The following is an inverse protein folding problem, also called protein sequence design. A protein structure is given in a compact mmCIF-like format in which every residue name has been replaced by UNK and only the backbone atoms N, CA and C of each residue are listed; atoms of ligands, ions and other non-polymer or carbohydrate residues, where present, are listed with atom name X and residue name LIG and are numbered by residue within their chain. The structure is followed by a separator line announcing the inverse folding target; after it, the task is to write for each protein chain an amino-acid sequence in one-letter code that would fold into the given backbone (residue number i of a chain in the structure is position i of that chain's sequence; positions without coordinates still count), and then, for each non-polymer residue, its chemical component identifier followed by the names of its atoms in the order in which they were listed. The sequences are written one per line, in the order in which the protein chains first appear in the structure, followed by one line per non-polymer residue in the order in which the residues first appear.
data_IF_726436972634
#
_entry.id   IF_726436972634
#
_cell.length_a   1.000
_cell.length_b   1.000
_cell.length_c   1.000
_cell.angle_alpha   90.00
_cell.angle_beta   90.00
_cell.angle_gamma   90.00
#
_symmetry.space_group_name_H-M   'P 1'
#
loop_
_entity.id
_entity.type
_entity.pdbx_description
1 polymer ?
#
# COMPACT_ATOMS: atom_id res chain seq x y z
N UNK A 1 -0.11 63.90 -37.14
CA UNK A 1 1.18 62.12 -36.10
C UNK A 1 -0.28 60.99 -35.99
N UNK A 2 0.27 59.98 -36.49
CA UNK A 2 -0.45 58.93 -36.39
C UNK A 2 0.39 57.78 -35.11
N UNK A 3 -0.34 57.73 -33.51
CA UNK A 3 0.10 56.60 -32.91
C UNK A 3 -0.59 55.43 -32.66
N UNK A 4 0.51 54.52 -33.31
CA UNK A 4 0.16 52.80 -33.30
C UNK A 4 -0.06 52.60 -31.93
N UNK A 5 -0.93 51.67 -31.41
CA UNK A 5 -0.83 51.31 -30.01
C UNK A 5 -0.75 50.25 -30.22
N UNK A 6 0.22 49.11 -30.10
CA UNK A 6 0.56 47.64 -30.15
C UNK A 6 -0.42 47.47 -29.01
N UNK A 7 -1.27 46.72 -28.83
CA UNK A 7 -1.50 45.48 -27.61
C UNK A 7 -0.67 44.49 -28.11
N UNK A 8 0.09 43.86 -27.32
CA UNK A 8 0.73 42.33 -26.61
C UNK A 8 -0.07 41.87 -25.68
N UNK A 9 -1.45 40.93 -26.71
CA UNK A 9 -2.04 40.08 -26.04
C UNK A 9 -0.71 38.99 -25.71
N UNK A 10 -0.40 39.05 -24.45
CA UNK A 10 0.13 37.77 -23.93
C UNK A 10 -0.52 36.70 -23.89
N UNK A 11 -0.16 35.86 -24.18
CA UNK A 11 -1.30 34.25 -24.03
C UNK A 11 -0.78 33.71 -23.22
N UNK A 12 -0.99 33.66 -22.01
CA UNK A 12 -0.06 32.44 -20.67
C UNK A 12 -1.17 31.50 -21.62
N UNK A 13 -0.04 30.46 -21.58
CA UNK A 13 -0.43 28.99 -21.87
C UNK A 13 -0.27 28.14 -20.79
N UNK A 14 -1.69 28.23 -20.31
CA UNK A 14 -1.79 27.47 -19.11
C UNK A 14 -1.67 26.19 -19.35
N UNK A 15 -0.17 25.80 -19.33
CA UNK A 15 -0.30 24.30 -19.58
C UNK A 15 -0.70 23.44 -18.25
N UNK A 16 -1.92 23.56 -18.30
CA UNK A 16 -2.08 22.22 -17.58
C UNK A 16 -1.62 20.80 -17.44
N UNK A 17 -0.73 20.44 -16.90
CA UNK A 17 0.13 18.92 -16.93
C UNK A 17 -1.26 18.37 -16.75
N UNK A 18 -1.67 17.63 -17.79
CA UNK A 18 -2.46 16.56 -17.18
C UNK A 18 -1.11 15.98 -16.52
N UNK A 19 -2.13 14.87 -15.84
CA UNK A 19 -1.49 14.35 -14.78
C UNK A 19 -1.28 12.93 -15.63
N UNK A 20 -0.11 12.61 -15.54
CA UNK A 20 0.44 10.92 -16.47
C UNK A 20 0.58 9.64 -15.28
N UNK A 21 0.40 8.99 -16.15
CA UNK A 21 0.57 7.02 -15.20
C UNK A 21 2.02 7.27 -15.35
N UNK A 22 2.67 6.90 -14.04
CA UNK A 22 4.21 6.34 -13.55
C UNK A 22 4.31 5.17 -13.32
N UNK A 23 3.82 4.25 -13.14
CA UNK A 23 3.98 2.65 -12.56
C UNK A 23 2.55 1.55 -13.07
N UNK A 24 3.11 0.73 -13.24
CA UNK A 24 2.36 -0.29 -13.21
C UNK A 24 2.67 -1.60 -12.68
N UNK A 25 1.77 -2.88 -11.76
CA UNK A 25 2.31 -3.75 -11.43
C UNK A 25 0.98 -5.00 -11.12
N UNK A 26 1.20 -5.60 -10.77
CA UNK A 26 0.43 -6.74 -10.32
C UNK A 26 0.55 -7.18 -9.29
N UNK A 27 -0.77 -7.58 -8.34
CA UNK A 27 -0.59 -7.56 -7.26
C UNK A 27 -1.50 -9.03 -6.70
N UNK A 28 -0.67 -10.32 -7.45
CA UNK A 28 -1.99 -11.41 -6.75
C UNK A 28 -1.98 -11.77 -5.25
N UNK A 29 -3.09 -12.64 -5.22
CA UNK A 29 -3.24 -13.13 -3.95
C UNK A 29 -2.06 -13.90 -3.62
N UNK A 30 -1.86 -14.41 -2.72
CA UNK A 30 -0.43 -15.23 -2.22
C UNK A 30 -0.79 -16.87 -1.93
N UNK A 31 -0.11 -17.76 -3.22
CA UNK A 31 -0.74 -18.74 -3.64
C UNK A 31 -0.75 -19.94 -2.08
N UNK A 32 -0.29 -19.37 -1.23
CA UNK A 32 -0.08 -19.95 0.31
C UNK A 32 0.49 -18.83 1.00
N UNK A 33 0.87 -18.71 2.01
CA UNK A 33 1.68 -18.47 2.71
C UNK A 33 2.61 -18.34 2.47
N UNK A 34 3.88 -17.30 2.33
CA UNK A 34 4.91 -18.05 2.08
C UNK A 34 5.45 -18.88 3.11
N UNK A 35 6.19 -19.83 2.77
CA UNK A 35 7.08 -20.93 3.36
C UNK A 35 7.93 -19.58 4.08
N UNK A 36 7.11 -20.00 5.70
CA UNK A 36 8.04 -19.28 6.84
C UNK A 36 9.48 -19.40 6.54
N UNK A 37 10.08 -18.50 5.91
CA UNK A 37 11.44 -18.07 5.35
C UNK A 37 11.81 -18.62 6.98
N UNK A 38 12.47 -19.56 6.72
CA UNK A 38 12.93 -20.54 8.24
C UNK A 38 13.74 -19.71 8.45
N UNK A 39 13.85 -18.70 9.48
CA UNK A 39 14.76 -18.15 10.29
C UNK A 39 15.30 -18.78 10.08
N UNK A 40 16.30 -19.74 10.27
CA UNK A 40 17.59 -20.50 10.50
C UNK A 40 18.07 -19.64 11.66
N UNK A 41 18.23 -20.00 12.76
CA UNK A 41 18.34 -19.03 13.91
C UNK A 41 20.17 -18.38 13.31
N UNK A 42 20.13 -16.82 13.13
CA UNK A 42 21.02 -16.47 12.78
C UNK A 42 22.36 -16.79 13.59
N UNK A 43 23.25 -17.58 12.98
CA UNK A 43 24.25 -17.46 13.68
C UNK A 43 24.69 -16.55 14.88
N UNK A 44 24.89 -16.59 16.11
CA UNK A 44 25.23 -15.51 17.19
C UNK A 44 27.23 -15.13 16.37
N UNK A 45 26.98 -14.04 16.27
CA UNK A 45 28.34 -13.63 16.29
C UNK A 45 29.26 -14.28 17.14
N UNK A 46 31.00 -14.60 16.98
CA UNK A 46 31.66 -15.37 17.46
C UNK A 46 31.75 -14.65 19.02
N UNK A 47 31.77 -15.16 20.14
CA UNK A 47 31.62 -14.65 21.60
C UNK A 47 30.49 -14.59 22.29
N UNK A 48 29.29 -15.25 21.30
CA UNK A 48 27.76 -14.34 21.95
C UNK A 48 26.74 -15.90 22.39
N UNK A 49 26.68 -15.85 23.65
CA UNK A 49 25.72 -17.21 24.57
C UNK A 49 24.62 -16.84 23.96
N UNK A 50 23.55 -15.80 23.98
CA UNK A 50 22.69 -15.24 24.04
C UNK A 50 21.90 -14.09 22.63
N UNK A 51 21.14 -13.95 22.41
CA UNK A 51 20.88 -13.09 21.44
C UNK A 51 20.24 -11.73 22.12
N UNK A 52 20.61 -10.63 21.82
CA UNK A 52 20.69 -8.95 22.06
C UNK A 52 20.26 -8.65 21.35
N UNK A 53 18.75 -7.02 21.51
CA UNK A 53 18.79 -6.65 20.48
C UNK A 53 17.35 -5.25 21.46
N UNK A 54 17.58 -4.52 20.92
CA UNK A 54 16.37 -3.26 20.98
C UNK A 54 14.78 -3.19 19.82
N UNK A 55 13.83 -3.30 20.11
CA UNK A 55 12.44 -2.72 19.25
C UNK A 55 12.37 -1.32 19.54
N UNK A 56 12.30 -0.42 18.20
CA UNK A 56 11.58 1.33 18.06
C UNK A 56 10.71 0.88 17.00
N UNK A 57 9.58 1.45 17.97
CA UNK A 57 8.32 1.39 17.10
C UNK A 57 8.12 2.94 17.17
N UNK A 58 7.39 3.42 16.14
CA UNK A 58 7.21 4.93 15.63
C UNK A 58 6.35 5.32 14.92
N UNK A 59 6.18 6.59 14.65
CA UNK A 59 5.74 7.33 13.11
C UNK A 59 6.41 7.71 12.30
N UNK A 60 6.32 8.14 11.22
CA UNK A 60 6.96 8.76 10.21
C UNK A 60 6.28 10.14 10.24
N UNK A 61 7.23 11.02 10.31
CA UNK A 61 6.85 12.33 9.64
C UNK A 61 7.09 12.78 8.68
N UNK A 62 6.54 13.47 7.83
CA UNK A 62 7.18 14.04 6.59
C UNK A 62 8.71 15.37 7.07
N UNK A 63 9.15 15.77 6.24
CA UNK A 63 10.73 16.34 6.65
C UNK A 63 10.34 17.33 6.87
N UNK A 64 9.23 18.17 6.24
CA UNK A 64 8.95 19.83 6.24
C UNK A 64 7.74 19.18 6.87
N UNK A 65 7.03 18.57 7.98
CA UNK A 65 5.99 18.41 9.02
C UNK A 65 4.80 18.78 8.25
N UNK A 66 4.67 18.74 6.46
CA UNK A 66 3.29 18.86 6.06
C UNK A 66 2.51 17.31 5.38
N UNK A 67 1.25 17.12 5.77
CA UNK A 67 1.12 16.18 5.33
C UNK A 67 0.87 15.27 3.75
N UNK A 68 1.14 14.48 3.39
CA UNK A 68 1.09 14.66 2.04
C UNK A 68 -0.29 13.74 1.48
N UNK A 69 -1.00 14.36 0.37
CA UNK A 69 -2.63 14.19 0.54
C UNK A 69 -2.35 13.35 -1.17
N UNK A 70 -3.09 11.80 -0.99
CA UNK A 70 -3.07 10.94 -1.59
C UNK A 70 -4.85 10.67 -1.89
N UNK A 71 -4.90 10.22 -3.40
CA UNK A 71 -6.30 9.49 -3.77
C UNK A 71 -6.05 8.43 -4.02
N UNK A 72 -7.12 7.28 -3.35
CA UNK A 72 -6.99 6.14 -3.80
C UNK A 72 -8.35 5.61 -4.51
N UNK A 73 -8.24 5.02 -5.61
CA UNK A 73 -9.35 5.07 -6.72
C UNK A 73 -9.15 3.27 -6.49
N UNK A 74 -10.24 2.58 -6.36
CA UNK A 74 -11.05 1.28 -7.45
C UNK A 74 -11.44 1.60 -8.82
N UNK A 75 -10.61 1.92 -10.03
CA UNK A 75 -10.74 2.49 -10.98
C UNK A 75 -11.61 1.30 -11.60
N UNK A 76 -11.21 0.23 -11.42
CA UNK A 76 -12.37 -1.08 -12.19
C UNK A 76 -12.48 -2.42 -11.14
N UNK A 77 -13.48 -3.02 -11.44
CA UNK A 77 -13.97 -4.13 -10.64
C UNK A 77 -13.74 -5.38 -11.79
N UNK A 78 -13.18 -6.70 -11.45
CA UNK A 78 -13.64 -7.56 -12.15
C UNK A 78 -15.26 -7.80 -12.33
N UNK A 79 -15.84 -7.63 -11.10
CA UNK A 79 -17.36 -7.97 -11.21
C UNK A 79 -17.95 -6.53 -10.47
N UNK A 80 -19.22 -6.64 -10.65
CA UNK A 80 -19.86 -5.77 -9.47
C UNK A 80 -20.80 -6.49 -7.88
N UNK A 81 -20.46 -7.87 -8.57
CA UNK A 81 -21.19 -8.97 -7.79
C UNK A 81 -20.15 -10.04 -7.15
N UNK A 82 -19.93 -10.23 -5.72
CA UNK A 82 -18.90 -10.97 -5.19
C UNK A 82 -19.77 -11.91 -4.38
N UNK A 83 -19.06 -13.39 -4.47
CA UNK A 83 -20.16 -14.27 -3.24
C UNK A 83 -18.89 -14.03 -1.89
N UNK A 84 -19.52 -14.32 -0.68
CA UNK A 84 -18.49 -14.56 0.24
C UNK A 84 -17.55 -15.59 0.31
N UNK A 85 -16.57 -15.64 0.06
CA UNK A 85 -15.17 -16.39 0.12
C UNK A 85 -14.36 -16.60 -1.22
N UNK A 86 -15.36 -15.80 -2.01
CA UNK A 86 -15.17 -15.10 -3.95
C UNK A 86 -14.07 -14.77 -3.72
N UNK A 87 -13.18 -14.58 -4.73
CA UNK A 87 -12.14 -13.81 -5.53
C UNK A 87 -12.56 -12.79 -6.41
N UNK A 88 -12.16 -12.02 -6.09
CA UNK A 88 -12.10 -10.69 -7.22
C UNK A 88 -11.19 -10.16 -7.48
N UNK A 89 -11.22 -8.94 -8.32
CA UNK A 89 -9.58 -8.65 -9.04
C UNK A 89 -10.17 -6.99 -9.10
N UNK A 90 -9.20 -5.97 -8.51
CA UNK A 90 -9.12 -4.71 -8.72
C UNK A 90 -7.99 -4.07 -9.88
N UNK A 91 -8.60 -2.95 -10.59
CA UNK A 91 -7.99 -1.80 -10.88
C UNK A 91 -7.92 -0.75 -10.43
N UNK A 92 -6.70 -0.65 -9.25
CA UNK A 92 -7.04 0.68 -8.08
C UNK A 92 -5.56 1.49 -8.75
N UNK A 93 -5.59 2.87 -8.57
CA UNK A 93 -4.97 4.13 -8.79
C UNK A 93 -4.85 4.42 -7.37
N UNK A 94 -3.24 4.93 -7.39
CA UNK A 94 -2.65 5.57 -5.93
C UNK A 94 -1.94 7.29 -6.83
N UNK A 95 -2.93 7.95 -6.27
CA UNK A 95 -2.51 9.50 -7.00
C UNK A 95 -2.18 10.70 -6.41
N UNK A 96 -0.65 10.92 -6.41
CA UNK A 96 -0.44 12.24 -5.62
C UNK A 96 -1.59 13.76 -6.23
N UNK A 97 -2.44 13.80 -5.50
CA UNK A 97 -3.27 14.97 -4.95
C UNK A 97 -2.63 16.38 -4.32
N UNK A 98 -1.72 16.33 -3.39
CA UNK A 98 -1.09 16.75 -3.30
C UNK A 98 0.05 17.62 -4.00
N UNK A 99 0.77 18.69 -3.56
CA UNK A 99 1.61 19.94 -3.90
C UNK A 99 2.80 19.31 -3.93
N UNK A 100 3.23 18.37 -3.41
CA UNK A 100 4.65 17.81 -3.09
C UNK A 100 4.98 16.28 -3.31
N UNK A 101 5.72 15.91 -3.98
CA UNK A 101 6.28 14.85 -4.61
C UNK A 101 6.25 13.65 -3.52
N UNK A 102 5.75 12.42 -3.74
CA UNK A 102 5.92 11.49 -2.76
C UNK A 102 6.59 10.35 -3.54
N UNK A 103 7.44 9.44 -2.70
CA UNK A 103 8.04 8.10 -3.08
C UNK A 103 7.31 7.03 -2.22
N UNK A 104 7.03 6.04 -2.75
CA UNK A 104 6.37 4.72 -2.11
C UNK A 104 7.16 3.81 -2.60
N UNK A 105 7.49 2.33 -2.01
CA UNK A 105 7.97 1.13 -2.34
C UNK A 105 6.82 0.49 -3.41
N UNK A 106 7.82 0.33 -4.93
CA UNK A 106 7.10 -0.32 -5.80
C UNK A 106 7.67 -0.97 -6.62
N UNK A 107 8.31 -2.40 -5.80
CA UNK A 107 9.01 -3.58 -6.29
C UNK A 107 8.55 -4.90 -5.51
N UNK A 108 7.98 -5.84 -5.90
CA UNK A 108 7.61 -6.62 -5.56
C UNK A 108 8.32 -8.36 -4.86
N UNK A 109 9.93 -8.08 -5.04
CA UNK A 109 10.97 -8.97 -4.74
C UNK A 109 11.28 -8.16 -3.66
N UNK A 110 11.10 -9.55 -2.51
CA UNK A 110 11.13 -9.17 -1.30
C UNK A 110 13.10 -9.41 -1.15
N UNK A 111 13.85 -10.09 -1.79
CA UNK A 111 15.23 -9.52 -2.00
C UNK A 111 15.45 -8.25 -1.75
N UNK A 112 15.10 -7.76 -2.28
CA UNK A 112 15.66 -5.65 -2.06
C UNK A 112 15.95 -5.56 -0.39
N UNK A 113 14.97 -6.31 -0.01
CA UNK A 113 15.57 -6.02 2.07
C UNK A 113 16.84 -6.50 2.08
N UNK A 114 17.68 -7.05 1.57
CA UNK A 114 18.68 -7.81 1.61
C UNK A 114 20.04 -6.86 0.86
N UNK A 115 19.75 -5.84 0.30
CA UNK A 115 20.56 -5.09 -0.61
C UNK A 115 20.87 -3.81 0.02
N UNK A 116 22.08 -4.50 1.17
CA UNK A 116 22.46 -2.88 1.75
C UNK A 116 24.04 -3.09 1.57
N UNK A 117 24.95 -1.98 1.41
CA UNK A 117 26.06 -1.85 1.46
C UNK A 117 27.13 -2.46 2.81
N UNK A 118 26.19 -2.39 3.56
CA UNK A 118 26.66 -3.03 5.23
C UNK A 118 25.98 -4.14 5.68
N UNK A 119 26.30 -5.08 5.58
CA UNK A 119 24.79 -6.69 5.34
C UNK A 119 23.99 -6.44 6.84
N UNK A 120 25.37 -5.70 8.07
CA UNK A 120 24.48 -5.65 9.33
C UNK A 120 23.91 -4.33 9.73
N UNK A 121 23.48 -3.70 8.44
CA UNK A 121 22.66 -2.49 8.74
C UNK A 121 21.07 -3.06 7.49
N UNK A 122 20.21 -3.19 7.43
CA UNK A 122 18.99 -3.42 6.56
C UNK A 122 18.15 -2.71 6.78
N UNK A 123 17.77 -1.80 5.73
CA UNK A 123 16.93 -0.04 5.88
C UNK A 123 16.03 -0.44 4.74
N UNK A 124 14.82 -0.64 4.79
CA UNK A 124 13.91 -0.75 3.49
C UNK A 124 12.32 -0.11 3.70
N UNK A 125 11.42 0.84 3.26
CA UNK A 125 9.88 0.77 2.87
C UNK A 125 9.88 -0.47 2.10
N UNK A 126 8.33 -0.64 2.95
CA UNK A 126 6.87 -1.81 2.69
C UNK A 126 5.67 -1.39 2.54
N UNK A 127 5.06 -1.83 1.85
CA UNK A 127 3.69 -1.23 1.68
C UNK A 127 3.08 -2.45 0.90
N UNK A 128 1.37 -2.48 1.20
CA UNK A 128 0.20 -2.21 0.83
C UNK A 128 -1.08 -1.81 0.41
N UNK A 129 -1.43 -2.12 -0.82
CA UNK A 129 -3.08 -1.92 -0.93
C UNK A 129 -3.81 -2.75 -0.42
N UNK A 130 -5.01 -2.10 0.66
CA UNK A 130 -5.95 -2.79 1.68
C UNK A 130 -7.13 -2.96 0.68
N UNK A 131 -7.92 -3.66 0.57
CA UNK A 131 -9.40 -3.27 0.17
C UNK A 131 -10.56 -3.91 1.42
N UNK A 132 -11.64 -2.53 1.22
CA UNK A 132 -12.00 -2.28 2.08
C UNK A 132 -13.33 -2.42 2.00
N UNK A 133 -14.60 -3.48 2.74
CA UNK A 133 -15.94 -3.64 2.73
C UNK A 133 -16.33 -2.90 3.35
N UNK A 134 -17.25 -1.78 2.97
CA UNK A 134 -18.01 -1.05 4.10
C UNK A 134 -19.36 -1.66 3.87
N UNK A 135 -20.14 -2.12 4.90
CA UNK A 135 -21.91 -2.34 5.24
C UNK A 135 -22.61 -1.33 5.16
N UNK A 136 -23.95 -1.24 5.16
CA UNK A 136 -24.95 -0.67 5.57
C UNK A 136 -24.73 0.21 6.86
N UNK A 137 -23.91 0.01 8.03
CA UNK A 137 -23.74 0.77 8.55
C UNK A 137 -22.49 1.41 8.78
N UNK A 138 -21.76 1.54 8.00
CA UNK A 138 -20.37 1.99 7.60
C UNK A 138 -19.34 1.10 8.79
N UNK A 139 -19.90 -0.46 8.97
CA UNK A 139 -18.61 -0.72 9.44
C UNK A 139 -17.50 -1.67 8.48
N UNK A 140 -16.55 -1.65 9.07
CA UNK A 140 -15.44 -2.00 7.74
C UNK A 140 -14.70 -3.17 7.95
N UNK A 141 -14.64 -4.13 6.94
CA UNK A 141 -13.98 -5.28 7.16
C UNK A 141 -12.67 -5.34 6.41
N UNK A 142 -12.00 -5.66 6.59
CA UNK A 142 -10.55 -5.89 5.54
C UNK A 142 -10.48 -6.81 4.73
N UNK A 143 -10.67 -6.97 3.49
CA UNK A 143 -10.51 -7.91 2.76
C UNK A 143 -9.01 -8.40 2.09
N UNK A 144 -9.50 -9.62 2.48
CA UNK A 144 -8.22 -10.15 2.08
C UNK A 144 -7.23 -9.97 0.93
N UNK A 145 -6.40 -9.33 1.21
CA UNK A 145 -4.80 -8.82 1.21
C UNK A 145 -3.53 -10.00 0.02
N UNK A 146 -2.73 -9.25 -0.43
CA UNK A 146 -1.42 -10.08 -0.22
C UNK A 146 -0.71 -8.83 1.26
N UNK A 147 -0.50 -9.92 1.60
CA UNK A 147 0.43 -8.79 2.73
C UNK A 147 1.62 -8.16 2.75
N UNK A 148 1.86 -7.27 2.92
CA UNK A 148 2.87 -6.07 2.74
C UNK A 148 3.36 -6.54 0.94
N UNK A 149 3.28 -6.55 -0.19
CA UNK A 149 3.70 -7.44 -1.09
C UNK A 149 4.81 -6.54 -1.99
N UNK A 150 4.91 -5.28 -1.88
CA UNK A 150 5.34 -3.82 -2.13
C UNK A 150 6.83 -4.04 -1.58
N UNK A 151 7.89 -3.86 -1.67
CA UNK A 151 9.22 -3.54 -0.86
C UNK A 151 10.30 -2.53 -1.90
N UNK A 152 10.68 -1.56 -0.95
CA UNK A 152 11.93 -0.49 -1.70
C UNK A 152 12.88 -0.17 -1.03
N UNK A 153 14.05 0.23 -1.41
CA UNK A 153 15.28 0.32 -0.97
C UNK A 153 15.91 1.36 -1.57
N UNK A 154 16.83 2.08 -1.03
CA UNK A 154 17.24 3.45 -1.65
C UNK A 154 18.60 2.59 -2.11
N UNK A 155 19.06 1.65 -2.03
CA UNK A 155 20.21 0.78 -2.58
C UNK A 155 19.95 0.55 -3.46
N UNK A 156 18.41 -0.07 -4.13
CA UNK A 156 18.24 -0.57 -5.75
C UNK A 156 17.27 0.10 -6.81
N UNK A 157 17.90 0.28 -7.41
CA UNK A 157 17.50 1.11 -8.19
C UNK A 157 16.46 0.37 -8.95
N UNK A 158 15.31 1.98 -8.91
CA UNK A 158 13.98 1.04 -9.59
C UNK A 158 12.93 1.00 -8.46
N UNK A 159 13.35 0.16 -7.19
CA UNK A 159 12.68 0.01 -6.33
C UNK A 159 11.37 0.63 -5.69
N UNK A 160 11.71 2.08 -5.37
CA UNK A 160 11.25 2.91 -5.07
C UNK A 160 10.65 3.98 -6.56
N UNK A 161 9.16 4.35 -6.13
CA UNK A 161 8.16 5.12 -7.07
C UNK A 161 8.47 6.46 -6.26
N UNK A 162 8.70 7.72 -7.60
CA UNK A 162 8.14 8.82 -6.64
C UNK A 162 7.03 9.08 -7.89
N UNK A 163 6.14 9.80 -6.92
CA UNK A 163 4.81 10.12 -7.93
C UNK A 163 4.77 11.86 -7.54
N UNK A 164 4.79 12.49 -8.87
CA UNK A 164 4.53 14.08 -8.56
C UNK A 164 3.20 14.59 -8.83
N UNK A 165 2.72 15.75 -8.25
CA UNK A 165 1.79 16.07 -8.00
C UNK A 165 0.61 15.99 -9.35
N UNK A 166 -0.21 15.49 -9.48
CA UNK A 166 -1.42 14.96 -10.45
C UNK A 166 -0.82 13.48 -11.04
N UNK A 167 0.45 12.71 -10.94
CA UNK A 167 0.62 12.06 -11.44
C UNK A 167 0.34 10.88 -10.48
N UNK A 168 -0.10 9.81 -11.19
CA UNK A 168 -0.52 8.73 -10.70
C UNK A 168 -0.09 6.87 -10.83
N UNK A 169 0.04 6.00 -9.88
CA UNK A 169 0.26 4.61 -10.19
C UNK A 169 -1.07 3.53 -9.98
N UNK A 170 -0.68 2.43 -11.22
CA UNK A 170 -2.04 1.60 -10.68
C UNK A 170 -1.34 0.28 -10.89
N UNK A 171 -2.33 -0.49 -9.80
CA UNK A 171 -2.01 -1.39 -9.17
C UNK A 171 -2.94 -2.66 -9.99
N UNK A 172 -2.84 -3.60 -10.02
CA UNK A 172 -3.99 -5.22 -10.38
C UNK A 172 -3.66 -5.66 -9.15
N UNK A 173 -4.78 -5.89 -7.67
CA UNK A 173 -4.82 -6.20 -6.88
C UNK A 173 -5.94 -7.23 -6.95
N UNK A 174 -5.56 -8.39 -6.91
CA UNK A 174 -6.33 -9.86 -6.44
C UNK A 174 -6.71 -9.89 -4.91
N UNK A 175 -7.95 -9.86 -4.96
CA UNK A 175 -8.74 -9.87 -3.81
C UNK A 175 -9.45 -11.12 -3.32
N UNK A 176 -9.58 -11.80 -2.06
CA UNK A 176 -10.99 -12.73 -1.55
C UNK A 176 -11.83 -11.84 -0.50
N UNK A 177 -13.18 -12.25 -0.79
CA UNK A 177 -13.99 -11.64 0.15
C UNK A 177 -14.27 -12.51 1.26
N UNK A 178 -13.36 -11.92 2.17
CA UNK A 178 -12.97 -13.24 3.58
C UNK A 178 -12.43 -11.84 4.65
N UNK A 179 -11.84 -11.99 5.39
CA UNK A 179 -11.94 -10.61 6.35
C UNK A 179 -10.18 -11.35 6.84
N UNK A 180 -9.45 -10.28 6.12
CA UNK A 180 -7.90 -10.47 6.59
C UNK A 180 -7.52 -10.74 8.28
N UNK A 181 -8.14 -10.83 8.88
CA UNK A 181 -7.74 -10.94 9.76
C UNK A 181 -8.61 -12.35 10.47
N UNK A 182 -9.71 -13.14 10.03
CA UNK A 182 -10.43 -14.04 10.74
C UNK A 182 -11.31 -13.79 11.66
N UNK A 183 -11.69 -11.91 11.95
CA UNK A 183 -12.35 -11.89 13.10
C UNK A 183 -13.68 -11.63 12.69
N UNK A 184 -14.06 -11.93 11.36
CA UNK A 184 -15.44 -11.45 11.51
C UNK A 184 -15.98 -12.51 10.31
N UNK A 185 -16.86 -13.76 11.22
CA UNK A 185 -17.23 -14.71 10.68
C UNK A 185 -17.93 -14.57 9.50
N UNK A 186 -18.07 -15.45 8.37
CA UNK A 186 -18.56 -15.54 6.95
C UNK A 186 -20.48 -14.97 6.80
N UNK A 187 -20.94 -15.41 7.96
CA UNK A 187 -21.99 -15.39 8.39
C UNK A 187 -22.38 -14.13 9.03
N UNK A 188 -21.87 -12.67 9.07
CA UNK A 188 -21.53 -11.30 9.13
C UNK A 188 -21.30 -10.80 8.84
N UNK A 189 -20.99 -11.36 7.45
CA UNK A 189 -20.57 -10.64 6.30
C UNK A 189 -22.07 -9.74 5.48
N UNK A 190 -21.84 -8.36 5.17
CA UNK A 190 -23.15 -7.96 5.05
C UNK A 190 -23.64 -7.91 3.42
N UNK A 191 -24.54 -9.01 3.83
CA UNK A 191 -25.41 -9.40 2.40
C UNK A 191 -26.09 -8.23 1.26
N UNK A 192 -25.93 -8.34 0.33
CA UNK A 192 -26.54 -7.70 -0.81
C UNK A 192 -25.90 -6.17 -1.32
N UNK A 193 -26.27 -5.20 -0.68
CA UNK A 193 -26.08 -4.13 -1.85
C UNK A 193 -24.67 -3.47 -0.34
N UNK A 194 -23.42 -3.09 -1.21
CA UNK A 194 -22.51 -2.89 -0.28
C UNK A 194 -21.19 -2.04 -0.85
N UNK A 195 -20.48 -1.08 -0.44
CA UNK A 195 -19.81 -0.66 -1.33
C UNK A 195 -17.78 -1.07 -0.94
N UNK A 196 -17.02 -0.92 -1.72
CA UNK A 196 -15.37 -1.06 -1.40
C UNK A 196 -14.74 -0.08 -1.21
N UNK A 197 -13.98 0.33 -0.77
CA UNK A 197 -12.90 1.62 -0.53
C UNK A 197 -11.40 0.84 -0.86
N UNK A 198 -10.43 1.52 -0.91
CA UNK A 198 -8.91 1.28 -0.88
C UNK A 198 -8.16 2.12 0.16
N UNK A 199 -7.24 1.13 0.91
CA UNK A 199 -6.63 1.97 1.68
C UNK A 199 -5.24 1.27 1.22
N UNK A 200 -4.10 2.57 1.43
CA UNK A 200 -2.75 2.21 1.61
C UNK A 200 -2.26 2.10 2.87
N UNK A 201 -1.05 0.94 3.16
CA UNK A 201 -0.45 0.89 4.35
C UNK A 201 1.09 1.04 3.73
N UNK A 202 2.09 1.65 4.37
CA UNK A 202 3.33 1.97 4.62
C UNK A 202 3.80 2.00 5.57
N UNK A 203 5.16 1.12 5.78
CA UNK A 203 5.85 1.62 6.74
C UNK A 203 7.09 1.50 6.28
N UNK A 204 8.27 2.37 7.13
CA UNK A 204 9.75 2.17 6.94
C UNK A 204 10.32 1.04 8.00
N UNK A 205 11.05 0.21 7.51
CA UNK A 205 11.77 -0.69 9.05
C UNK A 205 13.11 -0.65 8.88
N UNK A 206 13.94 -0.80 9.59
CA UNK A 206 14.94 -1.03 9.96
C UNK A 206 15.66 -2.33 10.82
N UNK A 207 16.74 -2.65 10.08
CA UNK A 207 17.66 -4.10 11.48
C UNK A 207 19.08 -2.74 11.10
N UNK A 208 19.95 -3.63 12.33
CA UNK A 208 20.68 -2.87 12.82
C UNK A 208 21.46 -4.46 13.69
N UNK A 209 22.23 -4.85 13.06
CA UNK A 209 23.29 -5.84 14.15
C UNK A 209 24.20 -4.54 15.02
N UNK A 210 23.71 -5.45 16.43
CA UNK A 210 24.42 -4.84 17.31
C UNK A 210 24.83 -5.31 18.32
N UNK A 211 26.30 -5.93 18.69
CA UNK A 211 26.70 -6.88 19.49
C UNK A 211 26.28 -8.51 19.10
N UNK A 212 25.29 -8.78 19.98
CA UNK A 212 25.06 -10.16 19.93
C UNK A 212 23.65 -10.28 19.35
N UNK A 213 23.11 -9.66 18.33
CA UNK A 213 21.83 -9.76 17.86
C UNK A 213 21.45 -8.30 17.14
N UNK A 214 19.94 -8.69 16.99
CA UNK A 214 19.54 -7.47 15.84
C UNK A 214 18.72 -6.81 16.83
N UNK A 215 19.01 -5.17 17.08
CA UNK A 215 17.77 -4.32 16.78
C UNK A 215 16.95 -4.06 15.69
N UNK A 216 15.53 -3.81 15.98
CA UNK A 216 14.69 -3.80 14.96
C UNK A 216 14.27 -2.12 15.23
N UNK A 217 13.49 -1.40 14.25
CA UNK A 217 12.72 -0.49 13.89
C UNK A 217 11.85 -0.51 13.01
N UNK A 218 10.66 0.10 13.57
CA UNK A 218 9.40 0.14 12.64
C UNK A 218 8.79 1.28 12.66
N UNK A 219 7.98 2.21 11.98
CA UNK A 219 8.09 3.52 11.65
C UNK A 219 6.82 3.37 10.36
N UNK A 220 5.23 3.25 11.19
CA UNK A 220 4.01 3.47 10.44
C UNK A 220 3.93 5.28 9.76
N UNK A 221 3.61 5.07 8.15
CA UNK A 221 2.97 6.13 7.81
C UNK A 221 1.72 6.92 7.60
N UNK A 222 1.13 5.37 8.32
CA UNK A 222 -0.76 5.67 8.24
C UNK A 222 -1.03 6.67 9.53
N UNK A 223 -2.17 6.61 10.20
CA UNK A 223 -3.57 7.08 10.95
C UNK A 223 -2.72 8.63 11.04
N UNK A 224 -3.05 9.35 9.73
CA UNK A 224 -2.90 10.60 9.49
C UNK A 224 -2.15 11.26 10.02
N UNK A 225 -0.93 10.38 9.99
CA UNK A 225 0.40 11.28 10.20
C UNK A 225 1.41 11.84 8.67
N UNK A 226 1.57 10.83 8.62
CA UNK A 226 2.38 10.84 6.82
C UNK A 226 1.54 11.45 5.76
N UNK A 227 0.26 9.84 5.62
CA UNK A 227 -0.86 10.26 4.56
C UNK A 227 -1.76 10.76 4.73
N UNK A 228 -2.64 11.81 4.66
CA UNK A 228 -4.20 12.35 4.21
C UNK A 228 -4.69 11.32 3.15
N UNK A 229 -5.91 10.36 2.99
CA UNK A 229 -5.88 9.24 2.07
C UNK A 229 -7.17 10.07 1.75
N UNK A 230 -8.04 9.99 0.67
CA UNK A 230 -9.22 10.16 0.35
C UNK A 230 -9.66 8.70 -0.37
N UNK A 231 -10.29 8.53 -0.16
CA UNK A 231 -11.22 7.15 0.13
C UNK A 231 -12.95 6.96 -0.78
N UNK A 232 -12.97 7.18 -2.40
CA UNK A 232 -13.54 6.88 -3.30
C UNK A 232 -14.36 5.64 -2.97
N UNK A 233 -15.51 5.67 -2.99
CA UNK A 233 -16.18 4.51 -2.72
C UNK A 233 -16.88 3.76 -4.16
N UNK A 234 -16.61 2.59 -4.27
CA UNK A 234 -17.45 1.62 -5.25
C UNK A 234 -18.61 1.23 -4.85
N UNK A 235 -19.70 0.94 -5.40
CA UNK A 235 -21.18 0.10 -4.87
C UNK A 235 -20.71 -1.11 -5.38
N UNK A 236 -20.97 -2.58 -4.76
CA UNK A 236 -21.39 -3.40 -5.11
C UNK A 236 -22.34 -4.56 -4.69
N UNK A 237 -22.63 -5.52 -4.98
CA UNK A 237 -23.24 -6.62 -4.07
C UNK A 237 -22.82 -7.50 -3.99
N UNK A 238 -22.67 -8.19 -2.63
CA UNK A 238 -22.39 -9.04 -1.44
C UNK A 238 -23.21 -10.47 -1.62
N UNK A 239 -22.84 -11.69 -2.40
CA UNK A 239 -24.23 -12.54 -2.19
C UNK A 239 -23.33 -14.07 -0.94
N UNK A 240 -24.27 -14.59 -0.42
CA UNK A 240 -24.30 -15.88 0.39
C UNK A 240 -23.06 -17.06 -1.02
N UNK A 241 -21.73 -17.80 -0.21
CA UNK A 241 -21.59 -18.53 -1.00
C UNK A 241 -22.38 -19.80 -1.85
N UNK A 242 -22.82 -20.30 -2.36
CA UNK A 242 -23.58 -21.66 -2.87
C UNK A 242 -22.82 -22.65 -2.59
N UNK A 243 -21.56 -22.57 -2.00
CA UNK A 243 -20.79 -23.92 -2.03
C UNK A 243 -20.76 -24.28 -0.46
N UNK A 244 -21.12 -23.31 0.27
CA UNK A 244 -20.97 -23.86 1.75
C UNK A 244 -22.05 -24.99 1.88
N UNK A 245 -22.52 -26.00 1.99
CA UNK A 245 -23.55 -27.05 2.64
C UNK A 245 -24.71 -26.32 3.81
N UNK A 246 -25.52 -26.12 3.44
CA UNK A 246 -27.03 -26.10 4.56
C UNK A 246 -26.00 -26.50 6.01
N UNK A 247 -25.45 -24.83 6.88
CA UNK A 247 -25.73 -25.41 8.34
C UNK A 247 -26.96 -26.13 8.58
N UNK A 248 -26.62 -27.37 9.03
CA UNK A 248 -28.09 -28.01 9.72
C UNK A 248 -28.08 -27.25 11.44
#
# INVERSE_FOLDING_TARGET
MKILACAVFGLFSISLALGQQVGVLNLPLPESPPPRVEQHPEQLPSGCTKPTGAMADGLQQPPDNRQRTIALEIFKLSSQSFDIGGKGRAEVRLKNVGDVPITIPWNTDSGVVRTAPDPDVLQWEQANFGIVLLDQKNETIALKTADWPLYGSRFVDGSLLMIKPGEWATAFVDFKVEDLYHIVPSNQFPIGKSKLFLEWGQAFRARRREKCGWSSAWFDYGRGHYYKQEHPTVAVRINWSASGGDPK
#
